data_IF_096719097719
#
_entry.id   IF_096719097719
#
_cell.length_a   1.000
_cell.length_b   1.000
_cell.length_c   1.000
_cell.angle_alpha   90.00
_cell.angle_beta   90.00
_cell.angle_gamma   90.00
#
_symmetry.space_group_name_H-M   'P 1'
#
loop_
_entity.id
_entity.type
_entity.pdbx_description
1 polymer ?
#
# COMPACT_ATOMS: atom_id res chain seq x y z
N UNK A 1 -0.63 -48.99 53.78
CA UNK A 1 -0.39 -47.62 53.20
C UNK A 1 0.05 -47.94 51.89
N UNK A 2 -0.68 -47.38 51.34
CA UNK A 2 -0.77 -47.52 49.42
C UNK A 2 -0.09 -45.90 49.18
N UNK A 3 1.01 -46.12 48.35
CA UNK A 3 1.59 -44.94 47.74
C UNK A 3 1.02 -44.29 46.57
N UNK A 4 0.52 -43.45 46.53
CA UNK A 4 -0.02 -42.81 45.11
C UNK A 4 1.26 -41.45 44.67
N UNK A 5 1.48 -42.54 43.49
CA UNK A 5 2.89 -41.21 42.63
C UNK A 5 1.82 -40.42 41.68
N UNK A 6 2.30 -39.40 41.15
CA UNK A 6 1.94 -37.71 40.80
C UNK A 6 2.13 -38.05 39.60
N UNK A 7 1.58 -37.91 38.29
CA UNK A 7 1.99 -37.84 36.91
C UNK A 7 2.16 -36.93 36.38
N UNK A 8 3.22 -36.07 36.36
CA UNK A 8 3.64 -35.08 35.79
C UNK A 8 3.18 -34.85 34.43
N UNK A 9 2.25 -33.82 33.97
CA UNK A 9 2.17 -34.09 32.35
C UNK A 9 3.05 -32.23 32.11
N UNK A 10 3.75 -32.68 31.23
CA UNK A 10 4.66 -31.26 30.52
C UNK A 10 4.75 -31.26 29.18
N UNK A 11 3.11 -30.11 29.26
CA UNK A 11 2.69 -29.48 27.99
C UNK A 11 3.97 -28.88 27.51
N UNK A 12 4.50 -29.39 26.23
CA UNK A 12 5.63 -28.68 25.61
C UNK A 12 4.50 -27.35 24.67
N UNK A 13 4.44 -26.47 24.69
CA UNK A 13 3.91 -25.87 23.84
C UNK A 13 5.15 -25.37 22.77
N UNK A 14 4.84 -25.87 21.44
CA UNK A 14 5.41 -25.47 19.92
C UNK A 14 5.14 -23.98 20.10
N UNK A 15 5.48 -23.01 20.23
CA UNK A 15 5.06 -21.90 19.40
C UNK A 15 5.96 -21.93 18.36
N UNK A 16 4.82 -22.49 16.96
CA UNK A 16 5.70 -22.30 15.63
C UNK A 16 5.67 -20.96 15.07
N UNK A 17 6.94 -20.08 15.46
CA UNK A 17 7.05 -18.61 14.66
C UNK A 17 6.84 -19.27 13.34
N UNK A 18 5.44 -19.25 12.53
CA UNK A 18 5.76 -19.26 11.06
C UNK A 18 6.16 -17.69 10.83
N UNK A 19 7.37 -17.94 9.81
CA UNK A 19 7.44 -17.05 9.20
C UNK A 19 6.39 -16.83 8.03
N UNK A 20 5.44 -16.40 7.86
CA UNK A 20 4.38 -15.97 6.93
C UNK A 20 4.99 -15.39 5.65
N UNK A 21 5.63 -16.24 4.70
CA UNK A 21 5.75 -15.36 3.48
C UNK A 21 4.66 -14.98 2.93
N UNK A 22 4.90 -14.16 1.86
CA UNK A 22 3.97 -13.40 1.03
C UNK A 22 2.87 -15.06 0.42
N UNK A 23 1.46 -14.79 0.42
CA UNK A 23 0.88 -15.97 -0.45
C UNK A 23 1.59 -15.79 -1.87
N UNK A 24 1.39 -17.10 -2.69
CA UNK A 24 1.88 -16.55 -3.75
C UNK A 24 0.60 -16.37 -4.67
N UNK A 25 0.67 -14.86 -5.15
CA UNK A 25 -0.09 -14.20 -5.95
C UNK A 25 0.09 -14.20 -7.23
N UNK A 26 -1.11 -14.57 -8.43
CA UNK A 26 -1.13 -14.13 -9.74
C UNK A 26 -1.73 -12.64 -9.73
N UNK A 27 -1.10 -11.55 -10.48
CA UNK A 27 -1.61 -10.45 -10.45
C UNK A 27 -2.47 -10.50 -11.59
N UNK A 28 -3.23 -10.14 -12.12
CA UNK A 28 -4.12 -10.14 -13.51
C UNK A 28 -4.79 -8.43 -13.22
N UNK A 29 -4.29 -7.99 -14.59
CA UNK A 29 -4.38 -6.08 -14.89
C UNK A 29 -5.95 -5.97 -15.31
N UNK A 30 -6.67 -5.40 -14.15
CA UNK A 30 -7.71 -4.97 -14.83
C UNK A 30 -7.89 -3.57 -15.84
N UNK A 31 -9.06 -3.59 -16.67
CA UNK A 31 -8.41 -2.95 -18.19
C UNK A 31 -8.78 -1.45 -16.67
N UNK A 32 -7.51 -0.98 -17.95
CA UNK A 32 -6.43 -0.04 -17.09
C UNK A 32 -7.04 1.74 -17.94
N UNK A 33 -8.16 1.62 -19.10
CA UNK A 33 -8.58 2.21 -19.70
C UNK A 33 -10.23 3.23 -19.23
N UNK A 34 -10.69 2.25 -18.50
CA UNK A 34 -11.86 2.79 -17.41
C UNK A 34 -11.85 2.92 -16.37
N UNK A 35 -12.73 3.60 -15.55
CA UNK A 35 -13.03 3.38 -13.79
C UNK A 35 -13.61 2.32 -13.48
N UNK A 36 -14.51 1.49 -14.59
CA UNK A 36 -15.39 0.61 -14.28
C UNK A 36 -15.12 -0.72 -13.33
N UNK A 37 -13.51 -0.70 -13.36
CA UNK A 37 -12.87 -1.83 -12.24
C UNK A 37 -12.50 -1.39 -10.72
N UNK A 38 -12.83 -0.28 -10.91
CA UNK A 38 -12.29 0.41 -9.35
C UNK A 38 -13.60 0.61 -8.38
N UNK A 39 -12.95 0.38 -7.10
CA UNK A 39 -13.94 0.57 -6.22
C UNK A 39 -15.28 1.51 -6.46
N UNK A 40 -16.57 1.40 -5.82
CA UNK A 40 -17.85 2.81 -5.70
C UNK A 40 -17.54 3.41 -7.15
N UNK A 41 -17.80 3.25 -8.32
CA UNK A 41 -17.78 3.10 -9.69
C UNK A 41 -18.78 3.53 -9.89
N UNK A 42 -19.03 4.86 -10.57
CA UNK A 42 -20.45 5.56 -10.47
C UNK A 42 -20.97 4.85 -12.39
N UNK A 43 -21.70 4.44 -12.23
CA UNK A 43 -22.33 4.18 -13.12
C UNK A 43 -23.28 4.90 -13.83
N UNK A 44 -22.43 6.24 -14.62
CA UNK A 44 -23.03 7.42 -14.99
C UNK A 44 -22.82 7.46 -16.99
N UNK A 45 -23.72 7.70 -17.69
CA UNK A 45 -23.70 7.79 -18.92
C UNK A 45 -22.31 9.30 -19.40
N UNK A 46 -22.21 9.54 -18.32
CA UNK A 46 -21.29 10.88 -18.97
C UNK A 46 -20.34 11.34 -18.63
N UNK A 47 -20.16 10.24 -17.30
CA UNK A 47 -18.36 10.52 -16.61
C UNK A 47 -18.38 8.72 -16.64
N UNK A 48 -16.64 8.92 -16.57
CA UNK A 48 -15.77 7.87 -15.91
C UNK A 48 -15.45 8.48 -14.55
N UNK A 49 -15.77 7.95 -13.45
CA UNK A 49 -15.72 8.35 -12.32
C UNK A 49 -16.11 7.54 -11.19
N UNK A 50 -15.54 7.77 -10.00
CA UNK A 50 -15.79 6.90 -8.56
C UNK A 50 -16.34 7.71 -8.25
N UNK A 51 -16.40 7.31 -6.69
CA UNK A 51 -16.74 8.07 -5.68
C UNK A 51 -15.31 8.26 -4.97
N UNK A 52 -15.38 8.47 -3.68
CA UNK A 52 -13.95 9.24 -2.93
C UNK A 52 -13.58 7.43 -1.93
N UNK A 53 -11.91 7.67 -2.73
CA UNK A 53 -10.97 6.33 -2.15
C UNK A 53 -9.66 6.82 -1.61
N UNK A 54 -9.59 5.67 -0.86
CA UNK A 54 -8.18 5.25 -0.61
C UNK A 54 -7.37 4.66 -0.47
N UNK A 55 -5.90 4.33 -0.23
CA UNK A 55 -5.23 3.45 -0.22
C UNK A 55 -4.62 2.40 1.18
N UNK A 56 -4.95 1.62 1.18
CA UNK A 56 -4.32 0.18 1.94
C UNK A 56 -3.04 -0.25 2.09
N UNK A 57 -2.52 -0.69 3.03
CA UNK A 57 -1.88 -1.48 3.09
C UNK A 57 -2.25 -3.03 3.46
N UNK A 58 -2.42 -4.35 2.62
CA UNK A 58 -3.28 -5.34 2.40
C UNK A 58 -2.23 -6.27 2.71
N UNK A 59 -2.45 -7.77 3.28
CA UNK A 59 -2.10 -9.10 3.09
C UNK A 59 -0.02 -8.43 3.28
N UNK A 60 0.55 -7.93 4.07
CA UNK A 60 1.78 -7.44 4.19
C UNK A 60 2.53 -8.52 5.18
N UNK A 61 4.01 -9.23 5.42
CA UNK A 61 4.36 -10.12 5.94
C UNK A 61 4.67 -9.98 7.59
N UNK A 62 4.47 -8.52 8.01
CA UNK A 62 3.60 -7.78 9.10
C UNK A 62 2.73 -7.67 8.97
N UNK A 63 2.09 -8.22 10.04
CA UNK A 63 0.08 -8.03 10.06
C UNK A 63 0.19 -6.64 10.90
N UNK A 64 0.68 -5.91 11.59
CA UNK A 64 0.21 -4.77 12.56
C UNK A 64 0.91 -3.71 10.99
N UNK A 65 1.06 -4.16 9.65
CA UNK A 65 1.04 -3.03 8.91
C UNK A 65 -0.54 -2.80 8.37
N UNK A 66 -0.94 -4.16 8.08
CA UNK A 66 -2.63 -4.12 7.29
C UNK A 66 -3.20 -3.37 7.77
N UNK A 67 -4.64 -2.38 7.32
CA UNK A 67 -4.97 -1.62 7.64
C UNK A 67 -4.65 0.03 7.75
N UNK A 68 -3.40 0.18 7.49
CA UNK A 68 -3.06 1.05 7.42
C UNK A 68 -3.29 2.14 6.25
N UNK A 69 -3.79 3.31 6.13
CA UNK A 69 -3.82 4.16 5.11
C UNK A 69 -2.33 4.89 4.75
N UNK A 70 -2.36 4.78 3.09
CA UNK A 70 -1.31 5.67 2.78
C UNK A 70 -1.50 6.88 2.84
N UNK A 71 -0.53 8.34 2.56
CA UNK A 71 -0.42 9.70 2.73
C UNK A 71 0.21 10.56 2.36
N UNK A 72 -0.11 11.26 1.29
CA UNK A 72 1.31 12.28 0.95
C UNK A 72 2.56 11.86 2.21
N UNK A 73 3.86 11.68 2.26
CA UNK A 73 4.88 12.33 3.52
C UNK A 73 6.00 12.78 2.50
N UNK A 74 6.60 13.95 2.99
CA UNK A 74 7.59 14.29 2.48
C UNK A 74 9.23 13.62 2.80
N UNK A 75 9.38 13.98 1.22
CA UNK A 75 10.96 13.30 0.53
C UNK A 75 11.38 13.69 -0.05
N UNK A 76 12.74 13.77 0.00
CA UNK A 76 13.97 14.38 -0.94
C UNK A 76 14.23 13.64 -1.98
N UNK A 77 14.33 13.28 -2.75
CA UNK A 77 14.49 12.74 -4.41
C UNK A 77 15.42 13.70 -5.37
N UNK A 78 16.93 13.06 -5.15
CA UNK A 78 17.66 13.94 -5.66
C UNK A 78 18.05 15.38 -5.17
N UNK A 79 18.01 15.83 -3.89
CA UNK A 79 18.26 17.32 -3.53
C UNK A 79 16.61 17.57 -3.83
N UNK A 80 15.94 17.49 -4.25
CA UNK A 80 14.66 18.10 -4.87
C UNK A 80 13.32 17.78 -3.56
N UNK A 81 12.59 18.27 -2.68
CA UNK A 81 11.17 18.00 -1.92
C UNK A 81 10.34 17.36 -2.79
N UNK A 82 9.68 16.44 -2.56
CA UNK A 82 8.63 15.65 -3.35
C UNK A 82 7.81 15.17 -2.55
N UNK A 83 6.62 14.59 -2.58
CA UNK A 83 6.01 14.13 -1.76
C UNK A 83 5.91 12.41 -1.89
N UNK A 84 6.07 11.65 -1.65
CA UNK A 84 5.99 10.28 -1.67
C UNK A 84 4.59 9.73 -0.63
N UNK A 85 3.56 8.73 -1.59
CA UNK A 85 2.87 8.38 -0.12
C UNK A 85 3.41 6.83 0.44
N UNK A 86 3.41 7.27 2.04
CA UNK A 86 3.19 6.49 2.95
C UNK A 86 2.53 6.58 4.04
N UNK A 87 2.64 5.17 4.78
CA UNK A 87 1.99 5.06 6.23
C UNK A 87 1.76 5.41 7.05
N UNK A 88 1.40 6.98 8.17
CA UNK A 88 1.62 6.98 9.16
C UNK A 88 1.10 6.28 10.06
N UNK A 89 1.78 6.19 10.56
CA UNK A 89 1.89 4.98 12.27
C UNK A 89 1.03 5.59 13.75
N UNK A 90 0.74 7.18 13.40
CA UNK A 90 0.31 8.00 14.41
C UNK A 90 -1.21 8.12 14.17
N UNK A 91 -1.12 8.38 12.65
CA UNK A 91 -2.80 8.96 11.63
C UNK A 91 -3.06 7.36 12.10
N UNK A 92 -4.06 6.75 12.88
CA UNK A 92 -4.93 6.29 13.28
C UNK A 92 -5.80 5.86 12.07
N UNK A 93 -6.30 4.57 12.44
CA UNK A 93 -7.44 4.34 11.47
C UNK A 93 -9.02 5.07 11.80
N UNK A 94 -8.81 5.84 13.29
CA UNK A 94 -9.55 6.74 13.81
C UNK A 94 -9.63 8.07 13.65
N UNK A 95 -8.33 9.26 13.76
CA UNK A 95 -7.73 10.36 13.79
C UNK A 95 -8.52 11.09 12.61
N UNK A 96 -9.21 12.36 12.76
CA UNK A 96 -10.03 13.25 11.91
C UNK A 96 -9.27 13.95 11.34
N UNK A 97 -7.48 13.89 11.10
CA UNK A 97 -7.00 14.55 10.58
C UNK A 97 -7.03 14.53 8.89
N UNK A 98 -6.69 15.87 8.26
CA UNK A 98 -7.06 15.56 6.91
C UNK A 98 -6.58 14.60 6.24
N UNK A 99 -7.37 13.17 5.64
CA UNK A 99 -6.47 12.67 5.26
C UNK A 99 -6.95 13.15 3.71
N UNK A 100 -5.92 12.48 2.77
CA UNK A 100 -6.51 13.01 1.18
C UNK A 100 -7.12 11.91 0.45
N UNK A 101 -8.30 12.43 0.19
CA UNK A 101 -9.06 11.85 -0.32
C UNK A 101 -8.92 11.72 -2.07
N UNK A 102 -9.08 10.83 -2.51
CA UNK A 102 -9.03 10.62 -4.10
C UNK A 102 -9.90 9.88 -4.94
N UNK A 103 -10.07 9.76 -6.42
CA UNK A 103 -10.97 9.36 -6.69
C UNK A 103 -10.55 8.66 -8.28
N UNK A 104 -10.96 7.37 -8.83
CA UNK A 104 -10.83 7.37 -10.49
C UNK A 104 -11.73 8.41 -10.97
N UNK A 105 -10.91 8.96 -12.25
CA UNK A 105 -11.13 9.92 -13.07
C UNK A 105 -10.68 9.89 -14.71
N UNK A 106 -11.12 9.30 -15.79
CA UNK A 106 -10.48 9.50 -16.98
C UNK A 106 -9.50 7.88 -16.57
N UNK A 107 -9.53 7.02 -15.85
CA UNK A 107 -9.14 6.04 -15.75
C UNK A 107 -7.73 5.99 -14.75
N UNK A 108 -7.95 7.20 -14.86
CA UNK A 108 -6.73 7.64 -13.71
C UNK A 108 -6.83 7.82 -12.24
N UNK A 109 -5.78 7.76 -11.20
CA UNK A 109 -6.32 8.06 -9.76
C UNK A 109 -5.87 9.81 -9.77
N UNK A 110 -6.92 10.24 -9.35
CA UNK A 110 -6.99 11.79 -8.81
C UNK A 110 -7.34 12.21 -7.66
N UNK A 111 -6.83 13.37 -7.09
CA UNK A 111 -7.07 14.19 -5.44
C UNK A 111 -8.83 14.54 -5.59
N UNK A 112 -9.44 13.65 -4.93
CA UNK A 112 -11.03 14.25 -4.90
C UNK A 112 -11.38 15.96 -4.71
N UNK A 113 -11.91 16.33 -5.30
CA UNK A 113 -11.85 17.93 -5.42
C UNK A 113 -10.61 18.88 -5.68
N UNK A 114 -9.78 18.10 -6.04
CA UNK A 114 -8.44 18.85 -6.31
C UNK A 114 -8.46 19.99 -7.42
N UNK A 115 -7.90 20.97 -7.62
CA UNK A 115 -7.82 22.04 -8.85
C UNK A 115 -7.42 21.32 -10.07
N UNK A 116 -7.11 19.94 -10.07
CA UNK A 116 -6.19 19.95 -11.66
C UNK A 116 -6.41 18.31 -12.22
N UNK A 117 -6.79 18.35 -13.74
CA UNK A 117 -7.13 17.14 -14.17
C UNK A 117 -5.91 15.84 -14.54
N UNK A 118 -4.84 16.93 -13.97
CA UNK A 118 -3.60 15.28 -14.05
C UNK A 118 -3.74 14.55 -12.48
N UNK A 119 -3.21 13.15 -13.09
CA UNK A 119 -3.11 11.91 -11.91
C UNK A 119 -2.65 12.44 -10.50
N UNK A 120 -3.39 12.29 -9.58
CA UNK A 120 -2.65 12.36 -8.17
C UNK A 120 -1.26 11.86 -8.13
N UNK A 121 -0.76 10.69 -8.80
CA UNK A 121 0.29 10.12 -8.71
C UNK A 121 1.07 9.50 -10.03
N UNK A 122 2.25 9.33 -9.66
CA UNK A 122 2.81 8.48 -10.64
C UNK A 122 3.87 7.04 -10.11
N UNK A 123 4.55 6.64 -10.49
CA UNK A 123 5.72 5.58 -10.00
C UNK A 123 7.16 6.30 -10.89
N UNK A 124 7.59 6.81 -9.39
CA UNK A 124 9.38 7.20 -9.97
C UNK A 124 9.89 6.01 -10.27
N UNK A 125 11.16 6.38 -10.45
CA UNK A 125 12.11 5.19 -11.46
C UNK A 125 12.47 4.16 -10.00
N UNK A 126 12.82 4.70 -9.06
CA UNK A 126 12.76 4.01 -7.51
C UNK A 126 11.71 3.13 -7.00
N UNK A 127 10.37 2.76 -7.78
CA UNK A 127 9.57 2.45 -7.19
C UNK A 127 8.43 3.15 -5.75
N UNK A 128 9.06 4.71 -5.58
CA UNK A 128 7.63 5.52 -4.92
C UNK A 128 6.83 5.97 -5.80
N UNK A 129 5.51 5.97 -5.29
CA UNK A 129 4.44 6.46 -5.26
C UNK A 129 4.47 8.27 -5.35
N UNK A 130 4.52 9.04 -6.47
CA UNK A 130 4.50 10.20 -5.93
C UNK A 130 3.58 11.58 -6.63
N UNK A 131 2.95 12.69 -6.31
CA UNK A 131 1.89 13.54 -6.54
C UNK A 131 2.89 14.56 -7.52
N UNK A 132 4.33 14.55 -7.70
CA UNK A 132 5.14 15.71 -8.22
C UNK A 132 5.00 16.05 -9.32
N UNK A 133 4.40 15.01 -9.98
CA UNK A 133 5.12 14.84 -11.88
C UNK A 133 6.00 14.72 -11.96
N UNK A 134 6.91 14.16 -11.57
CA UNK A 134 7.89 13.44 -11.45
C UNK A 134 8.15 12.13 -11.72
N UNK A 135 6.95 11.08 -11.42
CA UNK A 135 6.84 9.94 -11.94
C UNK A 135 6.89 9.09 -13.20
N UNK A 136 7.02 8.65 -14.01
CA UNK A 136 6.95 8.45 -14.96
C UNK A 136 5.57 7.00 -15.70
N UNK A 137 5.92 6.38 -14.57
CA UNK A 137 4.73 5.29 -14.82
C UNK A 137 3.63 5.50 -14.49
N UNK A 138 3.00 4.83 -14.81
CA UNK A 138 1.32 4.95 -14.01
C UNK A 138 1.35 3.52 -13.80
N UNK A 139 -0.02 4.26 -12.61
CA UNK A 139 -0.54 2.99 -11.42
C UNK A 139 -1.64 2.70 -12.51
N UNK A 140 -1.82 1.38 -11.93
CA UNK A 140 -2.52 0.58 -12.77
C UNK A 140 -3.45 -0.51 -11.61
N UNK A 141 -4.64 -0.72 -12.00
CA UNK A 141 -5.79 -1.60 -10.98
C UNK A 141 -5.80 -3.12 -11.22
N UNK A 142 -5.09 -3.86 -10.25
CA UNK A 142 -5.25 -5.60 -10.09
C UNK A 142 -6.34 -5.78 -9.49
N UNK A 143 -6.14 -6.98 -10.05
CA UNK A 143 -7.13 -8.49 -9.51
C UNK A 143 -6.11 -9.25 -9.23
N UNK A 144 -6.16 -9.95 -7.74
CA UNK A 144 -5.00 -11.03 -7.27
C UNK A 144 -5.88 -12.24 -7.20
N UNK A 145 -5.39 -13.06 -7.82
CA UNK A 145 -5.61 -14.38 -7.52
C UNK A 145 -4.22 -15.24 -6.85
N UNK A 146 -4.97 -16.32 -5.59
CA UNK A 146 -4.34 -17.05 -4.29
C UNK A 146 -4.70 -18.13 -4.82
N UNK A 147 -3.65 -19.15 -4.98
CA UNK A 147 -4.06 -20.86 -5.31
C UNK A 147 -5.13 -20.95 -6.66
N UNK A 148 -5.38 -19.81 -8.02
CA UNK A 148 -6.09 -19.90 -8.98
C UNK A 148 -7.20 -19.05 -8.27
N UNK A 149 -7.85 -19.02 -6.74
CA UNK A 149 -9.12 -18.13 -6.45
C UNK A 149 -9.05 -16.85 -6.61
N UNK A 150 -9.67 -16.25 -6.93
CA UNK A 150 -9.58 -14.61 -6.82
C UNK A 150 -10.10 -13.94 -5.04
N UNK A 151 -8.92 -13.09 -5.36
CA UNK A 151 -8.97 -12.76 -4.02
C UNK A 151 -9.97 -11.37 -3.91
N UNK A 152 -10.56 -10.50 -3.07
CA UNK A 152 -11.37 -9.55 -3.43
C UNK A 152 -10.40 -8.05 -3.35
N UNK A 153 -10.89 -7.54 -3.57
CA UNK A 153 -10.36 -6.35 -3.77
C UNK A 153 -10.19 -5.64 -5.24
N UNK A 154 -9.31 -4.57 -5.24
CA UNK A 154 -8.51 -4.04 -6.05
C UNK A 154 -6.96 -3.50 -5.54
N UNK A 155 -6.10 -3.79 -6.50
CA UNK A 155 -4.68 -3.82 -6.00
C UNK A 155 -4.41 -2.85 -6.86
N UNK A 156 -3.14 -2.10 -6.43
CA UNK A 156 -2.34 -0.97 -7.07
C UNK A 156 -1.09 -1.88 -7.17
N UNK A 157 -0.37 -1.05 -8.82
CA UNK A 157 0.29 -1.96 -9.53
C UNK A 157 1.10 -0.99 -10.81
N UNK A 158 2.06 -1.36 -11.39
CA UNK A 158 2.29 -0.97 -12.48
C UNK A 158 3.54 -2.50 -13.08
N UNK A 159 3.41 -2.87 -14.93
CA UNK A 159 3.90 -3.60 -15.77
C UNK A 159 3.78 -4.85 -14.91
N UNK A 160 2.71 -5.26 -14.73
CA UNK A 160 2.64 -6.68 -13.81
C UNK A 160 3.15 -7.22 -12.66
N UNK A 161 3.61 -5.86 -11.64
CA UNK A 161 4.22 -5.85 -10.37
C UNK A 161 3.07 -4.80 -9.68
N UNK A 162 2.68 -5.80 -8.74
CA UNK A 162 1.72 -5.89 -7.50
C UNK A 162 2.29 -5.83 -5.86
N UNK A 163 3.81 -6.23 -6.22
CA UNK A 163 3.91 -6.31 -4.73
C UNK A 163 4.72 -5.06 -4.34
N UNK A 164 4.58 -4.51 -3.24
CA UNK A 164 4.83 -3.35 -2.19
C UNK A 164 5.75 -3.29 -1.43
N UNK A 165 7.12 -2.95 -0.95
CA UNK A 165 7.90 -2.86 0.07
C UNK A 165 7.69 -1.55 0.31
N UNK A 166 7.62 -2.16 2.04
CA UNK A 166 7.08 -0.85 3.32
C UNK A 166 8.44 -0.71 3.98
N UNK A 167 8.79 0.42 4.16
CA UNK A 167 10.30 0.46 4.69
C UNK A 167 10.16 1.70 5.63
N UNK A 168 10.28 1.13 7.05
CA UNK A 168 10.03 2.51 7.98
C UNK A 168 11.46 3.55 7.87
N UNK A 169 10.90 4.80 7.98
CA UNK A 169 11.16 5.73 7.90
C UNK A 169 11.18 6.62 9.38
N UNK A 170 12.28 6.31 10.11
CA UNK A 170 12.43 7.58 11.71
C UNK A 170 12.49 9.14 10.79
N UNK A 171 11.75 9.95 11.67
CA UNK A 171 11.67 11.38 11.79
C UNK A 171 13.47 12.09 11.28
N UNK A 172 13.97 12.45 10.75
CA UNK A 172 15.23 13.45 10.57
C UNK A 172 14.92 14.37 11.18
N UNK A 173 13.47 15.10 11.27
CA UNK A 173 13.79 16.58 12.08
C UNK A 173 12.50 16.62 13.16
N UNK A 174 12.66 17.21 14.07
CA UNK A 174 11.39 18.01 14.52
C UNK A 174 10.60 18.53 13.82
N UNK A 175 8.99 17.61 14.25
CA UNK A 175 7.85 17.46 13.62
C UNK A 175 7.83 16.74 12.38
N UNK A 176 8.70 16.22 11.94
CA UNK A 176 8.30 15.39 10.68
C UNK A 176 8.03 13.79 11.42
N UNK A 177 7.20 12.91 10.81
CA UNK A 177 6.41 12.04 11.37
C UNK A 177 6.91 10.93 10.91
N UNK A 178 7.01 9.64 11.85
CA UNK A 178 7.40 8.08 11.47
C UNK A 178 6.11 7.69 10.60
N UNK A 179 6.94 6.80 9.48
CA UNK A 179 6.07 6.54 8.59
C UNK A 179 6.84 5.13 7.79
N UNK A 180 6.06 4.48 7.18
CA UNK A 180 6.33 3.50 6.25
C UNK A 180 6.00 4.25 4.58
N UNK A 181 7.16 4.51 4.52
CA UNK A 181 7.45 4.18 2.44
C UNK A 181 7.02 3.09 2.16
N UNK A 182 6.04 3.24 1.07
CA UNK A 182 5.99 2.43 0.01
C UNK A 182 6.36 2.45 -1.30
N UNK A 183 7.01 1.51 -1.36
CA UNK A 183 7.80 1.04 -3.03
C UNK A 183 7.30 0.09 -3.87
N UNK A 184 7.00 -0.23 -4.88
CA UNK A 184 6.85 -0.94 -6.15
C UNK A 184 8.31 -1.94 -6.14
N UNK A 185 7.83 -3.11 -6.07
CA UNK A 185 9.53 -4.20 -6.40
C UNK A 185 8.90 -4.32 -7.48
N UNK A 186 10.36 -4.95 -7.90
CA UNK A 186 10.48 -5.71 -9.21
C UNK A 186 10.77 -4.32 -10.65
N UNK A 187 10.69 -3.28 -10.17
CA UNK A 187 11.22 -2.19 -10.98
C UNK A 187 12.65 -1.85 -10.92
N UNK A 188 13.18 -2.83 -11.94
CA UNK A 188 14.84 -2.88 -11.64
C UNK A 188 15.61 -3.32 -10.53
N UNK A 189 16.72 -3.79 -10.25
CA UNK A 189 17.59 -4.49 -9.57
C UNK A 189 18.36 -2.76 -8.87
N UNK A 190 17.81 -1.43 -8.97
CA UNK A 190 18.38 -0.51 -8.96
C UNK A 190 17.77 0.11 -7.39
N UNK A 191 18.39 -0.84 -6.38
CA UNK A 191 17.86 -0.38 -4.91
C UNK A 191 19.18 0.54 -4.68
N UNK A 192 20.55 0.64 -5.81
CA UNK A 192 21.50 1.86 -5.72
C UNK A 192 21.13 3.05 -5.58
N UNK A 193 19.69 3.57 -5.68
CA UNK A 193 19.40 4.70 -5.41
C UNK A 193 18.61 4.92 -3.50
N UNK A 194 19.14 4.00 -2.93
CA UNK A 194 18.60 3.89 -1.31
C UNK A 194 20.00 3.48 -1.29
N UNK A 195 20.63 4.86 -0.29
CA UNK A 195 21.22 4.82 0.61
C UNK A 195 21.23 5.90 1.76
N UNK A 196 21.61 5.91 2.33
CA UNK A 196 21.79 5.17 3.57
C UNK A 196 20.49 5.02 4.73
N UNK A 197 19.69 4.73 5.25
CA UNK A 197 19.33 3.70 6.60
C UNK A 197 18.98 2.75 6.65
N UNK A 198 19.92 1.50 6.94
CA UNK A 198 19.38 0.02 6.79
C UNK A 198 17.82 0.15 7.80
N UNK A 199 17.06 -0.62 6.65
CA UNK A 199 15.97 -0.83 7.54
C UNK A 199 14.89 -2.19 6.31
N UNK A 200 14.21 -3.17 7.17
CA UNK A 200 14.07 -3.96 6.71
C UNK A 200 12.61 -3.62 5.54
N UNK A 201 13.08 -4.53 4.35
CA UNK A 201 11.59 -4.10 3.64
C UNK A 201 10.55 -5.29 3.98
N UNK A 202 9.33 -4.57 4.62
CA UNK A 202 8.33 -5.85 4.92
C UNK A 202 7.44 -5.82 3.35
N UNK A 203 7.14 -6.91 2.73
CA UNK A 203 6.65 -6.82 1.55
C UNK A 203 5.25 -6.80 2.03
N UNK A 204 4.19 -6.37 0.49
CA UNK A 204 3.10 -6.88 0.58
C UNK A 204 2.32 -6.09 -0.32
N UNK A 205 0.92 -5.40 0.02
CA UNK A 205 -0.08 -5.37 -1.50
C UNK A 205 -0.63 -3.80 -1.20
N UNK A 206 -0.31 -3.15 -1.84
CA UNK A 206 -1.80 -1.69 -1.74
C UNK A 206 -3.30 -1.99 -2.46
N UNK A 207 -3.95 -2.30 -1.38
CA UNK A 207 -5.46 -2.53 -1.56
C UNK A 207 -5.71 -1.17 -2.02
N UNK A 208 -7.07 -0.94 -2.79
CA UNK A 208 -7.86 0.42 -2.98
C UNK A 208 -9.07 0.07 -2.32
N UNK A 209 -9.60 0.82 -1.33
CA UNK A 209 -10.39 0.64 -0.39
C UNK A 209 -11.39 2.56 -0.57
N UNK A 210 -12.61 2.31 -0.41
CA UNK A 210 -13.77 3.44 -0.39
C UNK A 210 -13.08 4.15 0.47
N UNK A 211 -12.94 5.50 0.89
CA UNK A 211 -13.28 6.15 2.12
C UNK A 211 -14.36 5.61 2.93
N UNK A 212 -13.70 5.78 4.23
CA UNK A 212 -14.33 5.62 5.48
C UNK A 212 -15.09 6.52 5.86
N UNK A 213 -15.93 6.43 5.41
CA UNK A 213 -17.63 7.96 6.48
C UNK A 213 -17.45 7.18 7.68
N UNK A 214 -16.41 7.94 8.62
CA UNK A 214 -16.66 8.17 9.86
C UNK A 214 -18.06 8.49 10.62
#
# INVERSE_FOLDING_TARGET
MKSLTPISFTLLLFTATGVTALPNVTSIQLKSDSCAYWPYWQNTRDADVTGTLTFMISDAEDPFLNGLFLQPQPYTYNGTAIEVLGADLRKSIRTTGAKTAYQCADAEPREYGGPTRAPAFRILPFGGMSNSGLGELKVEPYRHDVDGKGVDGVFLGSGNLTTWGFRYVKPSECGRLDYYEARLLGLHDDWYYAPPSGGEIIPGFLKVVTWPLI
#
